data_IF_559932991464
#
_entry.id   IF_559932991464
#
_cell.length_a   1.000
_cell.length_b   1.000
_cell.length_c   1.000
_cell.angle_alpha   90.00
_cell.angle_beta   90.00
_cell.angle_gamma   90.00
#
_symmetry.space_group_name_H-M   'P 1'
#
loop_
_entity.id
_entity.type
_entity.pdbx_description
1 polymer ?
#
# COMPACT_ATOMS: atom_id res chain seq x y z
N UNK A 1 -25.61 7.28 27.10
CA UNK A 1 -25.55 7.78 25.59
C UNK A 1 -25.61 6.30 24.85
N UNK A 2 -26.29 5.63 24.34
CA UNK A 2 -25.71 4.31 23.53
C UNK A 2 -25.73 4.67 22.25
N UNK A 3 -24.59 4.23 21.57
CA UNK A 3 -24.26 4.52 20.06
C UNK A 3 -25.05 3.43 19.39
N UNK A 4 -25.58 3.47 18.02
CA UNK A 4 -25.81 2.72 17.33
C UNK A 4 -24.61 2.09 16.80
N UNK A 5 -24.16 0.98 16.50
CA UNK A 5 -22.92 0.64 15.28
C UNK A 5 -24.51 -0.08 14.44
N UNK A 6 -23.95 0.16 12.63
CA UNK A 6 -24.51 -0.37 11.82
C UNK A 6 -23.93 -0.05 10.42
N UNK A 7 -24.72 -0.67 9.30
CA UNK A 7 -24.22 -0.34 8.01
C UNK A 7 -24.26 0.54 7.45
N UNK A 8 -24.11 1.45 6.74
CA UNK A 8 -24.60 2.87 5.95
C UNK A 8 -25.12 2.17 4.87
N UNK A 9 -26.17 3.33 5.02
CA UNK A 9 -27.24 3.21 4.19
C UNK A 9 -27.08 4.58 3.02
N UNK A 10 -27.12 4.56 1.52
CA UNK A 10 -26.14 4.81 0.72
C UNK A 10 -27.38 6.42 0.27
N UNK A 11 -28.28 6.43 1.28
CA UNK A 11 -29.13 8.31 1.54
C UNK A 11 -28.15 9.08 2.43
N UNK A 12 -27.62 8.04 3.17
CA UNK A 12 -26.88 8.80 4.42
C UNK A 12 -25.46 9.12 4.44
N UNK A 13 -24.60 8.74 3.33
CA UNK A 13 -23.42 9.07 2.47
C UNK A 13 -22.89 10.53 2.64
N UNK A 14 -23.80 11.49 2.58
CA UNK A 14 -23.38 12.64 2.70
C UNK A 14 -22.77 13.10 4.22
N UNK A 15 -23.88 12.79 4.80
CA UNK A 15 -23.85 13.14 6.54
C UNK A 15 -22.84 12.22 6.96
N UNK A 16 -22.55 11.01 6.27
CA UNK A 16 -21.72 10.34 7.03
C UNK A 16 -20.13 10.37 6.70
N UNK A 17 -20.05 10.87 5.05
CA UNK A 17 -18.71 11.60 4.61
C UNK A 17 -18.84 12.49 5.39
N UNK A 18 -19.18 13.94 6.12
CA UNK A 18 -19.31 14.96 6.56
C UNK A 18 -18.74 14.26 8.05
N UNK A 19 -19.36 13.88 8.60
CA UNK A 19 -18.13 13.43 9.70
C UNK A 19 -17.01 12.77 9.60
N UNK A 20 -16.70 12.08 8.58
CA UNK A 20 -15.32 11.63 8.72
C UNK A 20 -14.64 13.11 8.18
N UNK A 21 -15.00 14.29 7.05
CA UNK A 21 -13.99 14.99 7.23
C UNK A 21 -14.04 16.10 8.63
N UNK A 22 -15.18 15.65 9.48
CA UNK A 22 -15.16 16.60 10.62
C UNK A 22 -13.59 16.08 11.61
N UNK A 23 -13.58 14.64 11.63
CA UNK A 23 -12.72 13.93 12.16
C UNK A 23 -11.14 14.02 11.66
N UNK A 24 -11.16 14.90 10.27
CA UNK A 24 -9.60 14.74 9.72
C UNK A 24 -9.41 16.23 9.76
N UNK A 25 -10.58 17.02 10.66
CA UNK A 25 -9.72 18.69 10.59
C UNK A 25 -10.79 19.75 9.65
N UNK A 26 -12.36 18.81 8.90
CA UNK A 26 -12.97 19.69 8.43
C UNK A 26 -12.63 20.16 7.63
N UNK A 27 -11.72 19.46 6.38
CA UNK A 27 -11.42 20.51 5.34
C UNK A 27 -11.77 18.87 4.45
N UNK A 28 -12.89 20.31 3.47
CA UNK A 28 -13.60 19.39 2.62
C UNK A 28 -12.77 18.68 1.32
N UNK A 29 -13.06 17.75 0.60
CA UNK A 29 -13.03 17.08 -0.25
C UNK A 29 -13.50 17.60 -1.64
N UNK A 30 -12.47 17.78 -2.02
CA UNK A 30 -12.66 17.92 -3.75
C UNK A 30 -14.09 17.15 -4.05
N UNK A 31 -14.75 17.84 -5.37
CA UNK A 31 -16.25 17.01 -5.88
C UNK A 31 -16.29 15.59 -6.57
N UNK A 32 -14.84 16.19 -7.64
CA UNK A 32 -14.09 14.89 -8.35
C UNK A 32 -14.00 13.70 -7.27
N UNK A 33 -13.17 13.91 -6.44
CA UNK A 33 -12.42 13.08 -5.39
C UNK A 33 -13.67 12.60 -4.97
N UNK A 34 -14.54 12.98 -3.97
CA UNK A 34 -15.94 12.46 -3.44
C UNK A 34 -16.40 11.65 -3.94
N UNK A 35 -17.13 12.20 -5.44
CA UNK A 35 -17.69 11.51 -6.76
C UNK A 35 -16.73 10.16 -6.59
N UNK A 36 -15.58 10.11 -6.79
CA UNK A 36 -15.07 8.82 -7.13
C UNK A 36 -15.44 7.57 -5.57
N UNK A 37 -15.15 8.70 -4.33
CA UNK A 37 -14.99 7.89 -3.54
C UNK A 37 -16.71 7.10 -3.45
N UNK A 38 -17.27 7.65 -3.47
CA UNK A 38 -19.12 7.36 -3.70
C UNK A 38 -18.86 6.55 -4.74
N UNK A 39 -18.39 6.60 -5.78
CA UNK A 39 -18.70 5.19 -6.77
C UNK A 39 -17.93 4.03 -6.54
N UNK A 40 -16.68 4.20 -5.95
CA UNK A 40 -15.95 3.32 -5.09
C UNK A 40 -16.48 2.07 -3.74
N UNK A 41 -17.50 2.94 -3.64
CA UNK A 41 -18.41 2.36 -1.95
C UNK A 41 -19.20 1.09 -2.49
N UNK A 42 -18.94 0.09 -1.81
CA UNK A 42 -19.97 -0.83 -1.64
C UNK A 42 -20.48 -1.05 -0.16
N UNK A 43 -21.64 -0.66 -0.21
CA UNK A 43 -22.04 -0.20 1.01
C UNK A 43 -22.43 -0.65 2.15
N UNK A 44 -22.56 -2.24 1.68
CA UNK A 44 -22.96 -3.13 2.60
C UNK A 44 -21.27 -3.37 3.26
N UNK A 45 -20.14 -3.10 2.86
CA UNK A 45 -19.02 -2.81 3.65
C UNK A 45 -18.67 -1.77 4.53
N UNK A 46 -19.50 -0.75 4.49
CA UNK A 46 -19.51 0.26 4.98
C UNK A 46 -19.82 0.57 6.03
N UNK A 47 -19.37 0.92 7.58
CA UNK A 47 -19.94 1.33 8.51
C UNK A 47 -20.20 2.46 9.08
N UNK A 48 -21.36 3.02 9.79
CA UNK A 48 -21.36 4.23 11.08
C UNK A 48 -21.33 3.89 12.27
N UNK A 49 -21.10 4.60 12.94
CA UNK A 49 -21.58 4.52 14.24
C UNK A 49 -22.26 5.89 14.41
N UNK A 50 -23.71 5.69 14.90
CA UNK A 50 -24.64 6.44 15.56
C UNK A 50 -24.72 6.93 17.00
N UNK A 51 -25.06 8.71 17.81
CA UNK A 51 -25.57 9.16 18.41
C UNK A 51 -26.69 9.55 18.45
N UNK A 52 -28.21 9.16 18.32
CA UNK A 52 -28.82 9.77 17.74
C UNK A 52 -29.28 9.73 16.31
N UNK A 53 -29.54 11.11 16.01
CA UNK A 53 -29.27 11.39 14.51
C UNK A 53 -27.83 11.60 13.99
N UNK A 54 -26.81 11.66 14.73
CA UNK A 54 -25.49 12.24 14.03
C UNK A 54 -24.66 11.07 14.35
N UNK A 55 -23.96 10.79 12.92
CA UNK A 55 -22.63 10.01 12.99
C UNK A 55 -21.52 10.81 13.67
N UNK A 56 -21.26 9.93 14.28
CA UNK A 56 -19.84 9.95 15.27
C UNK A 56 -18.84 9.21 15.10
N UNK A 57 -18.58 8.04 14.35
CA UNK A 57 -17.73 7.34 13.80
C UNK A 57 -18.15 6.46 12.59
N UNK A 58 -17.01 6.86 11.68
CA UNK A 58 -16.68 5.87 10.17
C UNK A 58 -15.67 4.85 10.17
N UNK A 59 -16.20 4.03 8.99
CA UNK A 59 -15.18 3.02 8.68
C UNK A 59 -15.58 2.53 7.36
N UNK A 60 -14.42 2.21 6.51
CA UNK A 60 -15.01 1.19 5.74
C UNK A 60 -13.93 0.19 5.42
N UNK A 61 -14.27 -0.56 4.12
CA UNK A 61 -13.52 -1.29 3.77
C UNK A 61 -13.14 -1.97 2.22
N UNK A 62 -12.79 -1.35 1.34
CA UNK A 62 -12.34 -2.00 -0.19
C UNK A 62 -12.32 -3.30 -0.42
N UNK A 63 -13.38 -3.90 -0.92
CA UNK A 63 -12.55 -5.51 -1.81
C UNK A 63 -11.62 -5.46 -2.54
N UNK A 64 -10.17 -5.90 -2.13
CA UNK A 64 -9.05 -5.83 -3.10
C UNK A 64 -8.76 -7.05 -3.22
N UNK A 65 -7.80 -7.71 -4.22
CA UNK A 65 -6.59 -8.66 -4.09
C UNK A 65 -5.21 -8.19 -3.97
N UNK A 66 -4.82 -8.44 -3.05
CA UNK A 66 -3.53 -7.89 -2.74
C UNK A 66 -2.44 -9.38 -3.30
N UNK A 67 -1.27 -8.38 -4.61
CA UNK A 67 -0.34 -9.76 -4.72
C UNK A 67 0.70 -10.16 -3.25
N UNK A 68 1.01 -11.43 -2.94
CA UNK A 68 1.85 -11.53 -2.39
C UNK A 68 2.94 -12.49 -2.40
N UNK A 69 3.89 -12.79 -1.56
CA UNK A 69 5.01 -13.57 -2.43
C UNK A 69 4.79 -14.75 -2.92
N UNK A 70 5.38 -14.73 -4.06
CA UNK A 70 5.16 -16.08 -5.32
C UNK A 70 4.05 -15.53 -6.42
N UNK A 71 3.49 -14.37 -5.96
CA UNK A 71 2.61 -13.72 -7.36
C UNK A 71 1.28 -14.23 -7.30
N UNK A 72 0.83 -15.25 -6.01
CA UNK A 72 -0.55 -15.04 -6.05
C UNK A 72 -1.73 -13.77 -5.48
N UNK A 73 -2.94 -13.41 -5.85
CA UNK A 73 -3.54 -12.54 -5.78
C UNK A 73 -4.57 -12.92 -4.62
N UNK A 74 -4.45 -12.48 -3.62
CA UNK A 74 -5.21 -12.73 -1.98
C UNK A 74 -6.18 -11.64 -1.40
N UNK A 75 -7.37 -12.11 -1.37
CA UNK A 75 -8.57 -11.16 -0.93
C UNK A 75 -8.07 -10.80 0.26
N UNK A 76 -8.41 -9.12 0.09
CA UNK A 76 -7.96 -8.34 1.15
C UNK A 76 -9.07 -7.09 1.46
N UNK A 77 -9.77 -6.98 2.71
CA UNK A 77 -10.17 -6.01 3.06
C UNK A 77 -8.82 -4.70 3.59
N UNK A 78 -9.27 -3.40 2.21
CA UNK A 78 -8.55 -2.42 2.44
C UNK A 78 -9.26 -1.46 3.23
N UNK A 79 -8.98 -1.48 4.26
CA UNK A 79 -10.02 -1.21 5.83
C UNK A 79 -9.62 1.05 5.00
N UNK A 80 -10.10 1.57 5.49
CA UNK A 80 -10.28 2.88 4.99
C UNK A 80 -11.48 3.88 5.91
N UNK A 81 -11.17 4.86 5.87
CA UNK A 81 -12.52 6.19 6.30
C UNK A 81 -12.41 5.61 7.52
N UNK A 82 -11.46 5.49 8.90
CA UNK A 82 -11.26 4.89 9.91
C UNK A 82 -12.08 6.57 10.65
N UNK A 83 -12.67 7.05 11.29
CA UNK A 83 -12.81 8.28 11.40
C UNK A 83 -13.31 8.34 13.33
N UNK A 84 -13.32 9.17 14.31
CA UNK A 84 -14.23 9.39 15.07
C UNK A 84 -14.11 11.01 15.44
N UNK A 85 -15.18 11.16 15.69
CA UNK A 85 -15.46 12.85 15.98
C UNK A 85 -15.10 13.38 17.30
N UNK A 86 -14.41 14.53 17.41
CA UNK A 86 -12.96 14.87 18.59
C UNK A 86 -14.25 14.72 19.96
N UNK A 87 -15.65 14.62 19.75
CA UNK A 87 -16.60 14.83 21.04
C UNK A 87 -16.81 13.29 21.90
N UNK A 88 -16.48 12.32 21.22
CA UNK A 88 -16.71 10.84 20.69
C UNK A 88 -15.27 9.95 21.18
N UNK A 89 -14.22 10.61 21.21
CA UNK A 89 -13.13 9.77 21.23
C UNK A 89 -13.00 9.32 22.49
N UNK A 90 -12.27 8.38 23.04
CA UNK A 90 -12.10 7.72 24.36
C UNK A 90 -13.27 6.79 24.60
N UNK A 91 -14.32 6.66 24.14
CA UNK A 91 -15.57 6.13 24.39
C UNK A 91 -15.88 4.61 24.07
N UNK A 92 -14.64 4.12 23.46
CA UNK A 92 -14.71 2.77 22.99
C UNK A 92 -15.37 2.68 21.41
N UNK A 93 -15.29 3.27 20.82
CA UNK A 93 -16.41 3.67 19.55
C UNK A 93 -15.35 3.05 18.78
N UNK A 94 -14.35 3.39 18.63
CA UNK A 94 -13.10 2.63 17.51
C UNK A 94 -13.42 1.24 17.61
N UNK A 95 -12.85 1.12 18.88
CA UNK A 95 -12.94 -0.62 19.36
C UNK A 95 -14.17 -0.98 19.00
N UNK A 96 -15.20 -0.74 18.87
CA UNK A 96 -16.57 -1.47 18.62
C UNK A 96 -16.34 -1.75 17.20
N UNK A 97 -15.85 -0.45 15.88
CA UNK A 97 -16.03 -0.08 15.09
C UNK A 97 -15.03 -2.06 13.90
N UNK A 98 -13.92 -1.52 14.64
CA UNK A 98 -12.96 -2.47 14.73
C UNK A 98 -13.04 -3.73 14.94
N UNK A 99 -13.88 -4.11 15.84
CA UNK A 99 -14.66 -5.19 15.94
C UNK A 99 -15.28 -5.68 14.98
N UNK A 100 -16.40 -5.27 14.76
CA UNK A 100 -17.36 -5.93 14.21
C UNK A 100 -17.00 -5.47 12.24
N UNK A 101 -15.82 -4.40 11.91
CA UNK A 101 -15.58 -4.76 10.81
C UNK A 101 -14.40 -5.96 10.48
N UNK A 102 -13.49 -6.48 11.55
CA UNK A 102 -12.69 -7.53 11.70
C UNK A 102 -13.89 -8.98 11.50
N UNK A 103 -14.80 -8.96 12.35
CA UNK A 103 -15.97 -10.28 12.22
C UNK A 103 -16.36 -10.37 10.90
N UNK A 104 -16.74 -9.20 10.26
CA UNK A 104 -17.26 -8.99 8.93
C UNK A 104 -16.12 -9.44 7.65
N UNK A 105 -15.04 -9.01 7.67
CA UNK A 105 -13.87 -9.98 7.12
C UNK A 105 -13.93 -10.91 6.78
N UNK A 106 -13.72 -11.76 8.04
CA UNK A 106 -13.63 -12.62 8.49
C UNK A 106 -14.93 -13.89 7.82
N UNK A 107 -16.03 -13.10 7.64
CA UNK A 107 -17.36 -13.85 7.09
C UNK A 107 -17.60 -13.33 5.98
N UNK A 108 -16.59 -12.64 5.16
CA UNK A 108 -16.75 -12.67 3.53
C UNK A 108 -15.46 -13.43 3.41
N UNK A 109 -14.71 -14.21 4.11
CA UNK A 109 -13.37 -15.30 3.98
C UNK A 109 -12.52 -14.52 3.38
N UNK A 110 -12.26 -12.74 3.62
CA UNK A 110 -11.04 -12.45 3.27
C UNK A 110 -9.87 -12.51 4.35
N UNK A 111 -9.00 -13.41 3.90
CA UNK A 111 -7.50 -13.81 4.78
C UNK A 111 -6.86 -12.62 5.43
N UNK A 112 -6.72 -11.33 5.00
CA UNK A 112 -6.61 -10.01 5.01
C UNK A 112 -7.18 -9.18 5.29
N UNK A 113 -6.52 -8.07 5.86
CA UNK A 113 -6.80 -6.58 6.23
C UNK A 113 -5.61 -5.72 6.35
N UNK A 114 -6.15 -4.35 5.15
CA UNK A 114 -4.53 -3.77 5.16
C UNK A 114 -5.21 -2.42 5.39
N UNK A 115 -4.22 -1.52 5.97
CA UNK A 115 -4.87 -0.25 5.65
C UNK A 115 -3.52 0.98 5.47
N UNK A 116 -3.48 1.95 5.21
CA UNK A 116 -2.46 2.87 5.53
C UNK A 116 -2.67 3.91 6.49
N UNK A 117 -2.03 4.26 7.32
CA UNK A 117 -2.33 4.76 8.99
C UNK A 117 -1.71 6.37 8.84
N UNK A 118 -2.70 6.98 9.18
CA UNK A 118 -2.36 8.48 8.99
C UNK A 118 -1.97 8.53 10.71
N UNK A 119 -2.09 7.70 12.21
CA UNK A 119 -1.41 7.90 13.03
C UNK A 119 -1.41 6.07 13.28
N UNK A 120 -0.14 5.69 12.95
CA UNK A 120 0.22 4.12 12.89
C UNK A 120 0.09 3.87 14.29
N UNK A 121 0.46 4.33 15.34
CA UNK A 121 0.07 3.81 17.02
C UNK A 121 -1.18 3.43 16.83
N UNK A 122 -2.51 3.82 16.10
CA UNK A 122 -4.18 3.14 16.78
C UNK A 122 -3.72 1.81 16.68
N UNK A 123 -3.04 1.20 15.17
CA UNK A 123 -3.83 -0.12 14.44
C UNK A 123 -3.16 -1.18 14.79
N UNK A 124 -1.80 -1.32 15.92
CA UNK A 124 -1.08 -2.09 16.18
C UNK A 124 -1.82 -2.72 17.61
N UNK A 125 -2.61 -2.06 17.86
CA UNK A 125 -3.50 -2.72 19.12
C UNK A 125 -4.95 -3.51 18.74
N UNK A 126 -4.88 -3.30 17.42
CA UNK A 126 -5.75 -4.70 16.68
C UNK A 126 -5.36 -5.28 15.98
N UNK A 127 -3.81 -5.58 15.97
CA UNK A 127 -2.99 -6.54 15.00
C UNK A 127 -2.45 -6.57 13.89
N UNK A 128 -2.69 -4.43 13.31
CA UNK A 128 -2.10 -4.02 12.20
C UNK A 128 -0.85 -4.05 12.44
N UNK A 129 0.15 -4.46 11.55
CA UNK A 129 1.84 -4.31 11.57
C UNK A 129 1.72 -3.63 10.35
N UNK A 130 3.25 -2.91 10.13
CA UNK A 130 3.63 -2.08 9.30
C UNK A 130 4.30 -3.43 7.88
N UNK A 131 3.67 -3.61 7.18
CA UNK A 131 4.38 -4.44 5.99
C UNK A 131 5.01 -3.97 4.93
N UNK A 132 5.00 -2.57 4.43
CA UNK A 132 5.55 -2.48 3.43
C UNK A 132 6.30 -0.69 3.91
N UNK A 133 7.40 -0.51 3.33
CA UNK A 133 7.76 1.22 3.28
C UNK A 133 7.75 1.59 2.07
N UNK A 134 7.33 2.89 2.38
CA UNK A 134 7.29 3.90 0.99
C UNK A 134 9.31 4.56 0.97
N UNK A 135 9.53 5.13 -0.06
CA UNK A 135 10.79 6.03 -0.05
C UNK A 135 10.39 7.35 -0.80
N UNK A 136 10.24 8.41 0.04
CA UNK A 136 10.72 9.94 -0.73
C UNK A 136 11.45 10.10 -1.47
N UNK A 137 11.80 10.71 -2.55
CA UNK A 137 13.29 11.17 -2.80
C UNK A 137 12.44 12.98 -3.15
N UNK A 138 13.80 13.39 -3.06
CA UNK A 138 13.91 14.85 -3.75
C UNK A 138 15.74 14.70 -4.45
N UNK A 139 15.47 14.57 -5.72
CA UNK A 139 16.39 14.53 -6.56
C UNK A 139 16.99 15.75 -7.54
N UNK A 140 18.12 16.38 -7.01
CA UNK A 140 18.92 17.93 -7.95
C UNK A 140 19.29 16.63 -8.99
N UNK A 141 18.43 17.25 -9.99
CA UNK A 141 18.75 16.65 -11.44
C UNK A 141 20.32 17.79 -12.36
N UNK A 142 20.42 18.54 -11.61
CA UNK A 142 22.34 19.05 -12.41
C UNK A 142 23.09 18.59 -11.65
N UNK A 143 22.69 17.78 -10.30
CA UNK A 143 24.20 17.19 -9.78
C UNK A 143 24.07 15.72 -9.91
N UNK A 144 23.24 14.59 -9.96
CA UNK A 144 23.10 13.61 -10.54
C UNK A 144 22.98 13.03 -12.12
N UNK A 145 23.77 12.10 -12.32
CA UNK A 145 23.62 11.60 -14.04
C UNK A 145 23.04 10.42 -13.54
N UNK A 146 22.36 10.05 -14.93
CA UNK A 146 21.71 8.29 -15.22
C UNK A 146 23.20 7.79 -15.66
N UNK A 147 23.12 6.46 -15.55
CA UNK A 147 24.25 5.10 -16.38
C UNK A 147 22.77 4.47 -16.79
N UNK A 148 22.53 4.89 -18.12
CA UNK A 148 21.55 4.20 -19.01
C UNK A 148 22.19 2.48 -19.45
N UNK A 149 21.17 2.13 -19.15
CA UNK A 149 21.42 0.56 -19.59
C UNK A 149 21.14 0.39 -21.20
N UNK A 150 21.54 -1.09 -21.74
CA UNK A 150 21.58 -1.12 -22.58
C UNK A 150 20.22 -0.96 -23.52
N UNK A 151 19.84 -0.67 -24.72
CA UNK A 151 18.58 -0.81 -25.18
C UNK A 151 17.84 0.88 -25.06
N UNK A 152 18.26 1.56 -24.13
CA UNK A 152 17.52 2.37 -23.67
C UNK A 152 17.18 3.50 -25.10
N UNK A 153 18.00 3.51 -25.49
CA UNK A 153 18.59 4.83 -26.96
C UNK A 153 17.51 4.08 -27.82
N UNK A 154 17.03 2.94 -27.81
CA UNK A 154 15.81 2.43 -28.85
C UNK A 154 14.11 2.45 -28.20
N UNK A 155 14.07 3.28 -27.36
CA UNK A 155 12.65 3.29 -26.45
C UNK A 155 12.32 4.73 -26.43
N UNK A 156 10.94 4.80 -27.59
CA UNK A 156 10.15 5.83 -28.35
C UNK A 156 9.82 6.17 -26.80
N UNK A 157 9.53 7.71 -27.02
CA UNK A 157 8.68 8.35 -25.99
C UNK A 157 7.50 8.94 -26.60
N UNK A 158 6.43 9.09 -26.37
CA UNK A 158 5.34 9.83 -26.71
C UNK A 158 4.58 10.81 -25.29
N UNK A 159 4.56 11.99 -25.40
CA UNK A 159 3.49 12.65 -24.85
C UNK A 159 1.67 12.05 -25.45
N UNK A 160 0.89 11.96 -24.15
CA UNK A 160 -0.32 11.72 -24.32
C UNK A 160 -1.27 12.58 -23.00
N UNK A 161 -2.61 12.90 -23.53
CA UNK A 161 -3.35 13.18 -22.40
C UNK A 161 -3.58 12.01 -21.36
N UNK A 162 -3.49 12.28 -19.88
CA UNK A 162 -3.68 10.88 -18.93
C UNK A 162 -4.73 10.14 -19.22
N UNK A 163 -6.00 10.60 -19.51
CA UNK A 163 -7.27 10.16 -20.10
C UNK A 163 -7.20 9.45 -21.12
N UNK A 164 -6.48 9.87 -22.00
CA UNK A 164 -6.20 8.91 -23.64
C UNK A 164 -5.20 7.87 -23.71
N UNK A 165 -4.28 7.85 -22.20
CA UNK A 165 -3.35 7.15 -21.80
C UNK A 165 -3.74 6.13 -21.11
N UNK A 166 -4.82 6.29 -20.53
CA UNK A 166 -5.33 5.56 -19.37
C UNK A 166 -5.39 3.81 -19.91
N UNK A 167 -5.85 2.97 -20.62
CA UNK A 167 -5.92 1.44 -21.19
C UNK A 167 -4.40 1.34 -21.12
N UNK A 168 -3.49 1.89 -21.93
CA UNK A 168 -2.21 1.60 -21.90
C UNK A 168 -1.26 1.68 -20.46
N UNK A 169 -1.87 2.92 -19.84
CA UNK A 169 -0.86 2.67 -18.37
C UNK A 169 -1.51 1.20 -17.53
N UNK A 170 -2.68 0.84 -17.48
CA UNK A 170 -3.74 0.13 -16.52
C UNK A 170 -3.23 -1.30 -17.64
N UNK A 171 -3.18 -1.71 -18.29
CA UNK A 171 -1.96 -2.68 -19.19
C UNK A 171 -0.77 -3.42 -18.83
N UNK A 172 -0.14 -1.55 -18.73
CA UNK A 172 1.26 -1.80 -18.02
C UNK A 172 1.16 -2.12 -16.59
N UNK A 173 0.86 -1.66 -16.04
CA UNK A 173 0.19 -1.66 -14.47
C UNK A 173 -0.13 -3.19 -14.49
N UNK A 174 -1.35 -3.66 -14.81
CA UNK A 174 -2.10 -4.89 -14.19
C UNK A 174 -0.64 -6.25 -14.82
N UNK A 175 0.32 -6.00 -15.63
CA UNK A 175 1.77 -6.53 -16.12
C UNK A 175 2.38 -6.89 -14.43
N UNK A 176 2.92 -5.82 -13.98
CA UNK A 176 3.53 -5.23 -12.55
C UNK A 176 2.95 -6.01 -11.52
N UNK A 177 1.74 -6.05 -11.29
CA UNK A 177 1.00 -6.37 -10.07
C UNK A 177 1.28 -8.00 -9.55
N UNK A 178 1.28 -8.73 -9.65
CA UNK A 178 1.69 -10.50 -9.55
C UNK A 178 3.00 -10.24 -9.72
N UNK A 179 4.16 -9.43 -9.89
CA UNK A 179 5.49 -9.53 -9.96
C UNK A 179 6.05 -8.51 -8.32
N UNK A 180 4.87 -8.25 -7.60
CA UNK A 180 5.52 -7.43 -6.70
C UNK A 180 4.74 -7.26 -5.78
N UNK A 181 4.95 -8.27 -4.18
CA UNK A 181 4.18 -8.17 -3.15
C UNK A 181 3.75 -6.82 -2.74
N UNK A 182 2.62 -6.81 -2.15
CA UNK A 182 1.33 -5.73 -1.48
C UNK A 182 0.99 -4.46 -2.91
N UNK A 183 1.59 -5.19 -4.22
CA UNK A 183 0.26 -4.68 -5.33
C UNK A 183 -0.65 -4.86 -5.51
N UNK A 184 -1.37 -3.77 -5.39
CA UNK A 184 -3.26 -4.51 -5.54
C UNK A 184 -3.91 -4.52 -7.23
N UNK A 185 -4.59 -5.49 -6.75
CA UNK A 185 -5.72 -5.42 -8.37
C UNK A 185 -6.10 -4.16 -8.56
N UNK A 186 -5.89 -4.10 -9.43
CA UNK A 186 -7.07 -2.70 -9.62
C UNK A 186 -8.55 -3.58 -10.84
N UNK A 187 -9.52 -3.23 -9.47
CA UNK A 187 -10.65 -3.49 -10.11
C UNK A 187 -11.37 -2.50 -11.00
N UNK A 188 -12.45 -2.15 -11.94
CA UNK A 188 -13.16 -1.23 -12.60
C UNK A 188 -13.78 -0.33 -11.65
N UNK A 189 -13.08 0.92 -12.37
CA UNK A 189 -12.88 1.86 -11.68
C UNK A 189 -11.60 2.64 -10.71
N UNK A 190 -11.14 1.75 -10.44
CA UNK A 190 -9.63 2.34 -9.50
C UNK A 190 -9.21 2.80 -10.85
N UNK A 191 -9.01 2.88 -11.73
CA UNK A 191 -8.04 3.05 -13.07
C UNK A 191 -8.41 4.79 -12.95
N UNK A 192 -9.42 5.28 -12.21
CA UNK A 192 -9.66 6.83 -12.36
C UNK A 192 -8.88 7.20 -11.59
N UNK A 193 -8.30 6.96 -9.73
CA UNK A 193 -7.82 6.94 -8.95
C UNK A 193 -6.14 7.67 -9.44
N UNK A 194 -5.46 7.29 -10.31
CA UNK A 194 -4.44 7.65 -10.70
C UNK A 194 -4.33 8.99 -11.52
N UNK A 195 -5.71 9.28 -12.35
CA UNK A 195 -6.23 10.56 -12.71
C UNK A 195 -6.85 11.91 -12.28
N UNK A 196 -6.69 11.49 -10.89
CA UNK A 196 -7.54 12.51 -10.15
C UNK A 196 -6.54 13.44 -9.78
N UNK A 197 -6.98 14.72 -10.61
CA UNK A 197 -5.87 15.90 -10.66
C UNK A 197 -7.35 17.72 -10.39
N UNK A 198 -7.48 17.42 -9.34
CA UNK A 198 -8.48 18.42 -9.16
C UNK A 198 -7.22 19.46 -8.79
N UNK A 199 -7.97 21.04 -9.65
CA UNK A 199 -7.34 21.76 -9.37
C UNK A 199 -7.20 22.80 -8.34
N UNK A 200 -7.93 22.41 -7.35
CA UNK A 200 -7.81 22.82 -5.98
C UNK A 200 -6.39 22.01 -5.05
N UNK A 201 -6.66 20.58 -5.30
CA UNK A 201 -4.86 20.21 -5.06
C UNK A 201 -4.05 20.47 -5.68
N UNK A 202 -4.02 21.31 -7.06
CA UNK A 202 -2.78 21.35 -7.54
C UNK A 202 -1.63 22.94 -7.57
N UNK A 203 -2.42 23.36 -6.71
CA UNK A 203 -1.52 24.51 -5.75
C UNK A 203 -1.61 25.59 -7.38
N UNK A 204 0.30 25.82 -7.23
CA UNK A 204 0.70 26.22 -8.61
C UNK A 204 1.07 25.48 -9.39
N UNK A 205 0.94 23.91 -9.16
CA UNK A 205 1.38 22.73 -10.07
C UNK A 205 0.60 23.06 -11.64
N UNK A 206 1.03 22.51 -12.83
CA UNK A 206 0.49 21.95 -14.00
C UNK A 206 -0.26 21.45 -13.79
N UNK A 207 -1.36 20.71 -14.85
CA UNK A 207 -2.07 19.97 -14.83
C UNK A 207 -1.40 19.08 -15.09
N UNK A 208 -1.76 17.63 -14.87
CA UNK A 208 -0.66 15.99 -14.87
C UNK A 208 -1.03 15.63 -16.46
N UNK A 209 0.20 15.24 -16.81
CA UNK A 209 1.60 14.79 -17.70
C UNK A 209 1.33 13.57 -18.12
N UNK A 210 0.74 13.06 -18.99
CA UNK A 210 1.42 12.06 -19.13
C UNK A 210 2.52 11.14 -20.24
N UNK A 211 3.41 10.69 -20.00
CA UNK A 211 4.58 9.68 -20.72
C UNK A 211 4.58 8.30 -21.11
N UNK A 212 4.48 7.88 -22.44
CA UNK A 212 4.36 6.50 -22.44
C UNK A 212 5.73 6.36 -23.26
N UNK A 213 6.87 5.13 -22.90
CA UNK A 213 7.34 4.27 -23.14
C UNK A 213 7.20 2.88 -24.22
N UNK A 214 7.52 3.00 -25.42
CA UNK A 214 6.68 1.95 -26.70
C UNK A 214 8.29 1.64 -27.19
N UNK A 215 8.51 0.13 -26.79
CA UNK A 215 9.38 -0.24 -27.87
C UNK A 215 7.93 -1.62 -28.43
N UNK A 216 9.28 -1.82 -29.99
CA UNK A 216 8.83 -3.20 -30.94
C UNK A 216 6.72 -2.61 -31.33
N UNK A 217 6.56 -1.21 -31.44
CA UNK A 217 4.98 -0.37 -31.52
C UNK A 217 3.92 -1.09 -30.21
N UNK A 218 4.89 -1.48 -29.34
CA UNK A 218 3.66 -1.64 -27.48
C UNK A 218 4.42 -0.52 -27.11
N UNK A 219 3.18 -0.43 -25.71
CA UNK A 219 3.36 0.77 -24.73
C UNK A 219 4.21 -0.30 -23.78
N UNK A 220 4.96 -0.22 -23.08
CA UNK A 220 6.05 -1.28 -22.27
C UNK A 220 6.23 -0.23 -20.73
N UNK A 221 5.78 1.06 -21.12
CA UNK A 221 6.33 1.75 -19.73
C UNK A 221 5.03 3.04 -19.45
N UNK A 222 5.16 4.10 -18.21
CA UNK A 222 4.50 5.29 -18.76
C UNK A 222 5.32 6.01 -17.71
N UNK A 223 5.13 7.10 -17.57
CA UNK A 223 5.42 7.89 -16.36
C UNK A 223 4.13 9.13 -16.23
N UNK A 224 3.66 9.27 -14.84
CA UNK A 224 2.35 10.84 -14.95
C UNK A 224 2.98 11.18 -14.08
N UNK A 225 3.15 12.94 -14.45
CA UNK A 225 4.05 13.69 -13.60
C UNK A 225 3.74 15.55 -14.13
N UNK A 226 3.79 16.39 -12.68
CA UNK A 226 3.17 17.51 -12.75
C UNK A 226 4.41 18.38 -12.72
N UNK A 227 4.62 19.52 -13.33
CA UNK A 227 6.09 20.75 -13.23
C UNK A 227 5.10 21.92 -12.71
N UNK A 228 5.92 22.45 -10.89
CA UNK A 228 5.12 23.17 -10.19
C UNK A 228 6.47 24.51 -10.68
N UNK A 229 6.31 25.36 -11.23
CA UNK A 229 6.99 26.50 -11.67
C UNK A 229 7.73 26.98 -10.25
N UNK A 230 9.23 27.60 -10.09
CA UNK A 230 9.34 28.10 -9.21
C UNK A 230 8.50 29.88 -9.05
N UNK A 231 8.58 30.22 -8.07
CA UNK A 231 8.26 31.19 -7.45
C UNK A 231 8.80 32.38 -7.84
N UNK A 232 9.20 34.06 -8.48
CA UNK A 232 9.71 34.80 -8.45
C UNK A 232 11.38 34.24 -8.47
N UNK A 233 11.64 35.10 -9.83
CA UNK A 233 13.03 34.88 -10.06
C UNK A 233 14.06 33.62 -9.75
N UNK A 234 13.59 32.07 -9.98
CA UNK A 234 14.42 31.41 -9.51
C UNK A 234 14.00 31.11 -10.80
N UNK A 235 15.39 30.29 -11.77
CA UNK A 235 15.05 29.80 -13.14
C UNK A 235 14.95 28.70 -13.34
N UNK A 236 14.25 28.06 -12.20
CA UNK A 236 14.32 26.71 -12.06
C UNK A 236 13.18 26.13 -11.56
N UNK A 237 11.88 24.93 -12.42
CA UNK A 237 10.97 24.50 -11.54
C UNK A 237 11.55 23.41 -10.80
N UNK A 238 10.47 22.23 -9.94
CA UNK A 238 10.42 21.16 -9.83
C UNK A 238 9.41 20.01 -10.41
N UNK A 239 9.71 19.05 -10.75
CA UNK A 239 9.03 17.94 -11.37
C UNK A 239 8.55 16.90 -10.17
N UNK A 240 6.98 16.91 -10.26
CA UNK A 240 6.54 16.44 -9.32
C UNK A 240 5.99 14.97 -9.98
N UNK A 241 6.25 13.64 -9.27
CA UNK A 241 6.25 12.49 -9.87
C UNK A 241 5.15 11.39 -9.67
N UNK A 242 4.30 11.76 -10.13
CA UNK A 242 2.60 10.84 -9.33
C UNK A 242 3.07 9.42 -9.45
N UNK A 243 2.89 8.92 -10.71
CA UNK A 243 3.86 7.28 -10.58
C UNK A 243 4.68 6.97 -12.07
N UNK A 244 5.64 6.23 -11.84
CA UNK A 244 6.31 5.83 -13.42
C UNK A 244 6.03 4.08 -12.93
N UNK A 245 5.58 3.64 -14.31
CA UNK A 245 5.91 1.88 -14.04
C UNK A 245 6.63 1.38 -15.57
N UNK A 246 7.09 0.46 -15.56
CA UNK A 246 7.72 0.10 -16.63
C UNK A 246 8.07 -1.45 -17.16
N UNK A 247 8.15 -2.22 -17.70
CA UNK A 247 8.03 -3.59 -17.90
C UNK A 247 9.32 -4.57 -18.49
N UNK A 248 9.96 -2.88 -18.96
CA UNK A 248 11.50 -3.52 -18.65
C UNK A 248 12.92 -2.20 -18.40
N UNK A 249 13.62 -2.83 -18.04
CA UNK A 249 14.78 -1.75 -17.18
C UNK A 249 15.46 -0.36 -18.68
N UNK A 250 15.25 -0.62 -19.53
CA UNK A 250 15.50 0.10 -20.72
C UNK A 250 14.30 0.89 -20.88
N UNK A 251 13.40 0.58 -20.86
CA UNK A 251 11.91 1.17 -20.40
C UNK A 251 11.93 2.45 -19.52
N UNK A 252 11.87 1.78 -18.44
CA UNK A 252 12.39 2.56 -17.03
C UNK A 252 13.41 3.36 -16.93
N UNK A 253 14.60 3.21 -17.38
CA UNK A 253 15.41 4.17 -17.71
C UNK A 253 15.42 5.41 -18.76
N UNK A 254 14.83 5.22 -19.97
CA UNK A 254 14.20 6.03 -20.62
C UNK A 254 13.32 7.21 -20.18
N UNK A 255 12.05 6.73 -19.21
CA UNK A 255 11.78 7.45 -18.00
C UNK A 255 12.03 8.22 -17.42
N UNK A 256 12.62 7.60 -16.84
CA UNK A 256 13.43 8.59 -15.89
C UNK A 256 14.55 9.49 -16.56
N UNK A 257 15.54 9.64 -17.45
CA UNK A 257 16.47 10.54 -18.53
C UNK A 257 14.94 11.58 -18.82
N UNK A 258 14.02 10.76 -19.26
CA UNK A 258 12.79 12.47 -20.26
C UNK A 258 12.57 12.90 -18.73
N UNK A 259 12.22 12.42 -17.56
CA UNK A 259 11.93 13.20 -16.58
C UNK A 259 13.43 14.48 -16.23
N UNK A 260 14.47 13.70 -16.19
CA UNK A 260 15.79 14.61 -15.83
C UNK A 260 16.15 15.37 -16.82
N UNK A 261 15.47 15.43 -18.08
CA UNK A 261 15.83 16.08 -19.19
C UNK A 261 14.87 17.32 -19.30
N UNK A 262 13.64 17.65 -18.54
CA UNK A 262 12.27 18.44 -18.53
C UNK A 262 12.95 19.75 -18.37
N UNK A 263 12.85 21.06 -19.36
CA UNK A 263 13.80 22.00 -19.45
C UNK A 263 13.05 22.54 -18.77
N UNK A 264 13.66 23.61 -17.98
CA UNK A 264 13.28 24.29 -16.77
C UNK A 264 12.60 23.81 -15.76
N UNK A 265 13.50 23.09 -15.00
CA UNK A 265 13.30 21.91 -14.03
C UNK A 265 14.45 21.64 -13.63
N UNK A 266 14.77 21.92 -12.46
CA UNK A 266 16.42 20.76 -11.95
C UNK A 266 15.80 20.33 -10.43
N UNK A 267 14.63 19.70 -10.21
CA UNK A 267 14.74 19.10 -9.43
C UNK A 267 13.36 18.01 -9.63
N UNK A 268 13.29 16.96 -9.18
CA UNK A 268 12.17 15.67 -9.08
C UNK A 268 11.88 15.61 -7.67
N UNK A 269 10.62 15.48 -7.61
CA UNK A 269 9.82 15.27 -6.27
C UNK A 269 9.34 13.82 -6.61
N UNK A 270 9.60 12.71 -6.13
CA UNK A 270 8.79 11.37 -6.02
C UNK A 270 8.78 10.66 -4.76
N UNK A 271 7.41 11.11 -4.65
CA UNK A 271 6.67 10.93 -2.75
C UNK A 271 6.75 9.63 -2.25
N UNK A 272 6.74 8.64 -3.88
CA UNK A 272 6.11 7.21 -3.29
C UNK A 272 6.86 6.42 -4.15
N UNK A 273 8.06 5.69 -3.38
CA UNK A 273 8.72 5.06 -4.54
C UNK A 273 9.35 3.35 -3.45
N UNK A 274 9.36 2.30 -4.00
CA UNK A 274 9.73 0.98 -3.56
C UNK A 274 11.12 1.46 -3.02
N UNK A 275 11.56 0.96 -1.81
CA UNK A 275 13.19 1.00 -1.85
C UNK A 275 13.84 0.02 -1.96
N UNK A 276 13.37 -0.68 -2.97
CA UNK A 276 14.69 -1.20 -3.74
C UNK A 276 14.12 -0.53 -5.04
N UNK A 277 14.01 0.34 -5.38
CA UNK A 277 13.94 0.93 -6.71
C UNK A 277 14.82 1.04 -7.76
N UNK A 278 15.04 0.48 -8.36
CA UNK A 278 16.07 0.47 -9.73
C UNK A 278 16.94 1.88 -9.45
N UNK A 279 15.88 3.28 -9.77
CA UNK A 279 16.24 4.37 -9.93
C UNK A 279 18.01 4.67 -8.72
N UNK A 280 17.74 4.06 -7.62
CA UNK A 280 18.85 3.77 -6.63
C UNK A 280 20.21 3.40 -7.11
N UNK A 281 20.15 2.64 -8.39
CA UNK A 281 21.29 1.77 -8.90
C UNK A 281 21.79 2.94 -10.32
N UNK A 282 20.89 3.64 -11.12
CA UNK A 282 21.02 4.01 -11.58
C UNK A 282 21.62 5.46 -11.90
N UNK A 283 21.39 6.13 -10.73
CA UNK A 283 21.93 7.52 -9.92
C UNK A 283 23.45 7.08 -10.09
N UNK A 284 24.49 8.28 -10.44
CA UNK A 284 25.82 8.46 -9.67
C UNK A 284 26.04 9.05 -8.19
N UNK A 285 25.28 9.40 -7.74
CA UNK A 285 25.22 9.70 -6.28
C UNK A 285 23.79 10.06 -5.56
N UNK A 286 23.40 8.74 -5.43
CA UNK A 286 22.21 8.74 -3.93
C UNK A 286 22.40 9.55 -3.48
N UNK A 287 22.97 10.25 -3.12
CA UNK A 287 23.02 10.94 -1.79
C UNK A 287 22.33 12.24 -1.86
N UNK A 288 22.45 12.65 -3.51
CA UNK A 288 21.88 14.03 -3.83
C UNK A 288 19.96 13.61 -4.02
N UNK A 289 19.88 12.34 -3.87
CA UNK A 289 18.24 11.90 -4.03
C UNK A 289 17.52 12.13 -3.14
N UNK A 290 18.47 12.31 -1.79
CA UNK A 290 17.77 13.00 -0.10
C UNK A 290 16.88 12.13 -0.17
N UNK A 291 16.74 10.74 -0.40
CA UNK A 291 15.86 10.07 0.45
C UNK A 291 15.43 9.93 1.65
N UNK A 292 14.57 9.70 2.10
CA UNK A 292 13.31 9.39 3.22
C UNK A 292 12.68 8.12 3.34
N UNK A 293 12.76 7.58 4.17
CA UNK A 293 11.50 6.08 4.44
C UNK A 293 11.03 6.58 5.55
N UNK A 294 9.22 6.15 5.37
CA UNK A 294 8.48 5.89 5.84
C UNK A 294 7.71 4.51 6.02
N UNK A 295 6.89 4.31 7.01
CA UNK A 295 6.04 3.05 6.73
C UNK A 295 4.97 3.36 5.90
N UNK A 296 4.13 2.48 5.29
CA UNK A 296 3.04 2.58 4.12
C UNK A 296 1.64 1.66 4.32
N UNK A 297 1.90 0.45 3.91
CA UNK A 297 0.64 -0.50 3.72
C UNK A 297 0.92 -1.53 5.69
N UNK A 298 0.08 -1.20 6.36
CA UNK A 298 -0.44 -1.74 7.16
C UNK A 298 -1.07 -3.41 7.16
N UNK A 299 -0.82 -4.40 7.43
CA UNK A 299 -1.23 -5.61 7.43
C UNK A 299 -1.58 -6.28 8.44
N UNK A 300 -2.66 -6.87 8.09
CA UNK A 300 -3.40 -7.77 9.50
C UNK A 300 -3.55 -9.59 9.06
N UNK A 301 -3.50 -10.10 9.08
CA UNK A 301 -4.02 -11.31 9.11
C UNK A 301 -5.19 -12.02 9.77
N UNK A 302 -6.38 -11.99 9.33
CA UNK A 302 -7.61 -11.99 9.85
C UNK A 302 -7.94 -13.98 9.73
N UNK A 303 -7.45 -14.09 9.45
CA UNK A 303 -7.31 -15.92 9.14
C UNK A 303 -6.23 -16.69 9.13
N UNK A 304 -5.26 -16.60 10.20
CA UNK A 304 -3.92 -17.12 10.17
C UNK A 304 -3.63 -18.41 9.11
N UNK A 305 -4.27 -19.68 9.74
CA UNK A 305 -3.71 -20.45 8.64
C UNK A 305 -3.75 -20.50 7.27
N UNK A 306 -5.27 -19.55 6.75
CA UNK A 306 -5.73 -19.13 5.15
C UNK A 306 -4.61 -18.20 4.67
N UNK A 307 -4.12 -17.33 5.57
CA UNK A 307 -3.60 -16.01 5.07
C UNK A 307 -1.83 -16.69 4.74
N UNK A 308 -1.46 -17.18 5.25
CA UNK A 308 -0.29 -18.00 5.65
C UNK A 308 0.14 -19.35 4.37
N UNK A 309 -0.98 -19.80 4.11
CA UNK A 309 -1.49 -20.76 3.25
C UNK A 309 -1.28 -20.45 1.52
N UNK A 310 -1.77 -18.75 1.58
CA UNK A 310 -2.11 -18.39 0.54
C UNK A 310 -0.59 -17.48 -0.33
N UNK A 311 0.33 -18.05 0.23
CA UNK A 311 1.68 -17.21 -0.39
C UNK A 311 2.50 -18.67 -0.29
N UNK A 312 3.70 -18.18 -1.24
CA UNK A 312 4.83 -18.93 -1.23
C UNK A 312 6.05 -18.41 -0.46
N UNK A 313 6.93 -19.40 0.09
CA UNK A 313 7.85 -19.40 0.90
C UNK A 313 9.72 -19.43 -0.02
N UNK A 314 10.44 -18.28 0.12
CA UNK A 314 12.12 -18.59 -0.84
C UNK A 314 12.85 -20.24 -0.25
N UNK A 315 12.65 -20.54 0.53
CA UNK A 315 13.29 -21.82 1.51
C UNK A 315 11.90 -22.82 1.77
N UNK A 316 12.70 -24.17 1.74
CA UNK A 316 11.55 -24.93 2.50
C UNK A 316 11.48 -24.44 4.21
N UNK A 317 10.21 -25.01 4.69
CA UNK A 317 10.21 -24.45 6.16
C UNK A 317 9.22 -25.41 6.70
N UNK A 318 9.31 -25.39 7.63
CA UNK A 318 8.69 -26.47 8.58
C UNK A 318 8.67 -26.05 10.37
N UNK A 319 7.90 -24.87 10.29
CA UNK A 319 8.21 -24.48 11.68
C UNK A 319 6.64 -24.11 12.55
N UNK A 320 6.83 -24.11 13.83
CA UNK A 320 5.39 -24.04 14.91
C UNK A 320 5.08 -22.58 14.98
N UNK A 321 4.44 -22.01 15.13
CA UNK A 321 3.78 -20.56 15.44
C UNK A 321 2.95 -20.80 16.67
N UNK A 322 3.48 -19.99 17.87
CA UNK A 322 2.85 -19.82 18.76
C UNK A 322 2.22 -18.73 18.83
N UNK A 323 0.99 -17.99 18.15
CA UNK A 323 0.62 -17.14 17.89
C UNK A 323 -0.53 -16.10 19.04
N UNK A 324 0.04 -15.17 19.26
CA UNK A 324 -1.13 -14.37 19.93
C UNK A 324 -1.98 -13.32 19.62
N UNK A 325 -2.78 -13.28 19.84
CA UNK A 325 -4.45 -12.18 19.31
C UNK A 325 -5.07 -11.81 20.10
N UNK A 326 -5.05 -11.17 21.16
CA UNK A 326 -6.01 -10.69 21.99
C UNK A 326 -7.37 -9.70 21.56
N UNK A 327 -6.71 -9.25 20.17
CA UNK A 327 -8.02 -8.70 19.99
C UNK A 327 -9.27 -9.62 19.03
N UNK A 328 -8.99 -10.74 18.13
CA UNK A 328 -9.43 -11.74 17.78
C UNK A 328 -8.30 -13.38 17.95
N UNK A 329 -9.43 -13.50 18.58
CA UNK A 329 -9.01 -14.84 19.92
C UNK A 329 -8.80 -16.30 18.95
N UNK A 330 -10.03 -16.34 17.59
CA UNK A 330 -9.55 -16.97 17.10
C UNK A 330 -8.45 -17.40 15.98
N UNK A 331 -7.72 -16.43 16.28
CA UNK A 331 -6.10 -16.29 15.64
C UNK A 331 -5.23 -17.22 16.70
N UNK A 332 -5.68 -16.85 17.91
CA UNK A 332 -4.26 -17.24 18.67
C UNK A 332 -4.03 -18.98 19.03
N UNK A 333 -2.80 -18.99 19.31
CA UNK A 333 -3.15 -20.56 19.61
C UNK A 333 -1.57 -21.08 18.59
N UNK A 334 -1.17 -22.29 18.67
CA UNK A 334 0.32 -23.25 17.77
C UNK A 334 -0.85 -23.50 16.10
N UNK A 335 -0.01 -22.70 15.14
CA UNK A 335 0.11 -23.14 14.16
C UNK A 335 0.91 -23.68 12.95
N UNK A 336 0.94 -24.57 12.59
CA UNK A 336 2.61 -25.64 11.90
C UNK A 336 1.87 -25.01 10.49
N UNK A 337 3.21 -24.32 9.84
CA UNK A 337 3.51 -23.64 8.77
C UNK A 337 4.27 -24.93 7.95
N UNK A 338 4.34 -25.37 7.12
CA UNK A 338 4.98 -25.89 6.20
C UNK A 338 4.82 -25.65 4.55
N UNK A 339 5.43 -25.08 4.00
CA UNK A 339 6.11 -24.27 2.94
C UNK A 339 7.12 -24.43 1.71
N UNK A 340 7.18 -23.98 0.54
CA UNK A 340 8.29 -23.65 0.19
C UNK A 340 7.74 -22.63 -1.35
N UNK A 341 8.81 -22.98 -2.56
CA UNK A 341 8.66 -21.97 -3.06
C UNK A 341 7.55 -22.01 -4.76
N UNK A 342 6.59 -23.77 -3.93
CA UNK A 342 6.22 -24.47 -4.88
C UNK A 342 4.42 -24.06 -4.27
N UNK A 343 4.23 -24.09 -2.76
CA UNK A 343 3.03 -23.36 -1.89
C UNK A 343 3.26 -23.59 -0.43
N UNK A 344 2.22 -23.74 0.33
CA UNK A 344 2.22 -24.13 1.56
C UNK A 344 0.92 -24.53 1.79
N UNK A 345 1.35 -25.36 3.47
CA UNK A 345 0.16 -25.32 4.14
C UNK A 345 0.22 -24.74 5.67
N UNK A 346 -0.52 -24.68 6.21
CA UNK A 346 -0.97 -23.87 7.80
C UNK A 346 -2.16 -24.64 8.33
N UNK A 347 -2.03 -25.42 9.61
CA UNK A 347 -3.14 -25.11 10.21
C UNK A 347 -2.93 -25.87 11.95
N UNK A 348 -3.71 -25.67 12.74
CA UNK A 348 -3.85 -25.91 13.56
C UNK A 348 -2.88 -27.64 14.45
N UNK A 349 -2.07 -26.96 15.49
CA UNK A 349 -1.34 -28.16 15.77
C UNK A 349 -1.35 -28.08 17.60
N UNK A 350 -0.87 -29.22 17.99
CA UNK A 350 -0.53 -29.42 19.59
C UNK A 350 0.86 -29.58 19.70
N UNK A 351 1.83 -29.53 19.14
CA UNK A 351 3.00 -29.50 18.65
C UNK A 351 3.70 -28.23 19.51
N UNK A 352 5.21 -28.86 19.64
CA UNK A 352 5.51 -27.89 20.66
C UNK A 352 5.96 -26.37 19.59
N UNK A 353 5.92 -25.17 20.20
CA UNK A 353 6.25 -23.74 19.28
C UNK A 353 7.82 -24.18 19.37
N UNK A 354 7.96 -23.23 18.04
CA UNK A 354 9.21 -23.17 17.60
C UNK A 354 9.71 -21.69 17.83
N UNK A 355 8.41 -20.77 17.87
CA UNK A 355 8.72 -19.52 17.59
C UNK A 355 7.40 -18.85 18.08
N UNK A 356 7.77 -17.70 19.22
CA UNK A 356 6.35 -17.17 19.76
C UNK A 356 6.32 -15.81 19.16
N UNK A 357 5.18 -15.41 18.79
CA UNK A 357 4.64 -13.92 18.42
C UNK A 357 3.40 -13.44 18.42
N UNK A 358 2.84 -12.08 18.14
CA UNK A 358 1.66 -11.69 18.37
C UNK A 358 1.32 -11.79 16.76
N UNK A 359 -0.13 -11.54 16.32
CA UNK A 359 -0.18 -11.72 14.90
C UNK A 359 -0.12 -10.46 14.17
N UNK A 360 0.33 -9.04 15.19
CA UNK A 360 0.93 -8.03 14.75
C UNK A 360 2.81 -8.42 13.76
N UNK A 361 3.28 -8.81 14.62
CA UNK A 361 4.61 -9.25 13.94
C UNK A 361 4.44 -10.27 13.25
N UNK A 362 3.92 -11.22 12.79
CA UNK A 362 3.49 -12.05 11.76
C UNK A 362 2.81 -10.96 10.36
N UNK A 363 1.68 -10.18 10.83
CA UNK A 363 1.01 -9.22 9.74
C UNK A 363 2.87 -8.05 9.25
N UNK A 364 3.34 -8.12 9.91
CA UNK A 364 4.45 -7.67 8.96
C UNK A 364 5.30 -8.05 8.51
N UNK A 365 5.96 -9.61 9.25
CA UNK A 365 6.46 -10.09 7.61
C UNK A 365 6.06 -10.90 6.82
N UNK A 366 4.92 -10.67 6.89
CA UNK A 366 3.86 -11.86 5.74
C UNK A 366 4.48 -11.12 4.49
N UNK A 367 4.55 -9.96 4.16
CA UNK A 367 5.12 -9.98 2.69
C UNK A 367 6.68 -9.94 2.36
N UNK A 368 7.22 -10.06 3.30
CA UNK A 368 8.98 -10.74 2.92
C UNK A 368 9.75 -9.29 3.37
N UNK A 369 9.12 -7.89 3.28
CA UNK A 369 10.03 -6.76 3.39
C UNK A 369 10.70 -6.11 4.87
N UNK A 370 9.44 -6.88 6.34
CA UNK A 370 10.45 -7.02 7.31
C UNK A 370 10.47 -8.12 8.19
N UNK A 371 11.70 -8.15 8.33
CA UNK A 371 12.24 -9.68 8.83
C UNK A 371 12.15 -10.59 10.37
N UNK A 372 11.93 -11.46 10.26
CA UNK A 372 11.24 -12.17 11.95
C UNK A 372 12.38 -11.57 12.78
N UNK A 373 14.11 -12.22 11.75
CA UNK A 373 15.46 -11.83 12.59
C UNK A 373 15.35 -10.24 13.28
N UNK A 374 15.04 -9.26 12.79
CA UNK A 374 14.74 -7.94 13.10
C UNK A 374 13.84 -7.60 14.00
N UNK A 375 12.72 -8.38 14.12
CA UNK A 375 11.68 -8.61 14.95
C UNK A 375 11.71 -9.02 16.13
N UNK A 376 12.76 -10.06 15.70
CA UNK A 376 13.33 -10.85 16.93
C UNK A 376 14.63 -10.28 17.87
N UNK A 377 15.41 -9.58 17.53
CA UNK A 377 16.36 -7.98 17.65
C UNK A 377 15.81 -7.25 18.52
N UNK A 378 14.30 -6.65 18.02
CA UNK A 378 13.84 -5.92 18.98
C UNK A 378 12.72 -6.73 19.99
N UNK A 379 13.21 -7.20 20.31
CA UNK A 379 12.08 -8.44 21.51
C UNK A 379 10.95 -8.89 20.95
N UNK A 380 10.35 -8.69 19.42
CA UNK A 380 8.71 -8.73 19.62
C UNK A 380 8.66 -10.13 19.11
N UNK A 381 9.69 -11.31 18.71
CA UNK A 381 9.69 -12.78 18.26
C UNK A 381 10.44 -13.10 18.99
N UNK A 382 10.07 -14.45 19.73
CA UNK A 382 10.95 -15.24 20.21
C UNK A 382 11.32 -16.55 19.94
N UNK A 383 12.27 -16.64 20.08
CA UNK A 383 12.93 -18.08 19.33
C UNK A 383 12.65 -19.48 20.32
N UNK A 384 12.04 -20.64 20.52
CA UNK A 384 12.14 -21.59 21.05
C UNK A 384 12.67 -22.41 20.94
N UNK A 385 12.57 -22.97 19.57
CA UNK A 385 13.68 -23.99 18.98
C UNK A 385 14.88 -23.55 18.20
N UNK A 386 15.75 -24.32 18.90
CA UNK A 386 17.41 -23.04 18.05
C UNK A 386 17.20 -23.31 16.72
N UNK A 387 17.31 -22.41 16.20
CA UNK A 387 17.62 -22.39 14.02
C UNK A 387 16.45 -22.14 13.74
N UNK A 388 15.22 -22.08 14.03
CA UNK A 388 13.91 -21.91 14.12
C UNK A 388 13.33 -20.74 13.54
N UNK A 389 14.31 -19.71 13.94
CA UNK A 389 14.27 -18.40 13.66
C UNK A 389 14.94 -17.70 12.54
N UNK A 390 15.93 -18.34 11.79
CA UNK A 390 16.59 -18.08 10.75
C UNK A 390 15.94 -18.98 9.70
N UNK A 391 15.87 -19.90 9.78
CA UNK A 391 14.86 -20.97 8.98
C UNK A 391 13.59 -20.21 8.63
N UNK A 392 12.90 -19.63 9.18
CA UNK A 392 11.61 -18.82 9.29
C UNK A 392 11.99 -17.26 8.17
N UNK A 393 12.73 -16.71 9.30
CA UNK A 393 13.35 -15.57 8.46
C UNK A 393 13.90 -15.30 6.70
N UNK A 394 14.32 -16.55 6.54
CA UNK A 394 14.80 -17.08 5.47
C UNK A 394 13.89 -17.36 4.34
N UNK A 395 12.41 -18.08 4.88
CA UNK A 395 11.95 -18.59 4.34
C UNK A 395 10.86 -17.74 3.87
N UNK A 396 10.35 -16.26 4.88
CA UNK A 396 9.39 -15.78 4.70
C UNK A 396 9.83 -14.52 3.85
N UNK A 397 11.20 -14.15 3.42
CA UNK A 397 11.65 -13.11 2.61
C UNK A 397 11.08 -13.48 1.26
N UNK A 398 11.72 -12.44 0.88
CA UNK A 398 10.93 -11.46 -0.63
C UNK A 398 12.09 -11.26 -1.33
N UNK A 399 12.07 -11.48 -2.90
CA UNK A 399 13.50 -11.17 -3.72
C UNK A 399 13.47 -9.41 -4.05
N UNK A 400 11.99 -9.23 -3.77
CA UNK A 400 11.57 -7.75 -4.68
C UNK A 400 10.88 -7.37 -3.58
N UNK A 401 10.99 -6.07 -2.84
CA UNK A 401 10.63 -5.23 -1.43
C UNK A 401 9.46 -5.18 -2.00
N UNK A 402 8.56 -5.59 -1.07
CA UNK A 402 6.96 -4.97 -1.39
C UNK A 402 6.73 -3.79 -0.54
N UNK A 403 5.91 -3.31 -1.88
CA UNK A 403 5.59 -1.74 -1.74
C UNK A 403 3.93 -2.12 -2.67
N UNK A 404 3.70 -0.75 -1.93
CA UNK A 404 1.93 -0.40 -1.89
C UNK A 404 2.07 0.73 -2.99
N UNK A 405 1.32 1.14 -4.47
CA UNK A 405 2.10 1.86 -5.37
C UNK A 405 0.59 3.44 -5.03
N UNK A 406 -0.24 3.10 -4.30
CA UNK A 406 -1.51 4.18 -4.35
C UNK A 406 -1.56 4.06 -3.25
N UNK A 407 -2.39 5.02 -2.68
CA UNK A 407 -3.06 4.69 -1.09
C UNK A 407 -4.42 4.60 -1.45
N UNK A 408 -5.69 4.30 -0.91
CA UNK A 408 -6.99 4.35 -0.84
C UNK A 408 -7.56 4.68 0.29
#
# INVERSE_FOLDING_TARGET
MTTELRVLRPAEWDQWYGSLELAFGGMPEPAEELALWRELTLFDRWLGTWDGDEVVGTTGAFDFRIAVPGGALVPAAGVTMVGVRPTHRRRGVLRSMMRRQLDDVRAWGEPLAALTASEPDIYGRFGYGPATHQVRAHIDTDRVRLSMPDGADGVRLRLSKPEEARDACEAVYARRVTARPAMLERRPGWEALPLLDAPSRRGDASPLQCVLAEADGRTVGYARYSVRPRPDDAPYGTVLLRDVEALTPAAYAALWRFLFDLDLTNEIVARNRPSDDPLWQLVDDVRRCRLASEDSLHLRLVEVGAALAARTYQAPVDVVFEVEDAFCPWNAGRWRLTGDTKGASCERTEDPADLALSVRELGSAYLGGVSLISLAGAGRVRELREGALHEASVAFGSPVAPWLPHGF
#
